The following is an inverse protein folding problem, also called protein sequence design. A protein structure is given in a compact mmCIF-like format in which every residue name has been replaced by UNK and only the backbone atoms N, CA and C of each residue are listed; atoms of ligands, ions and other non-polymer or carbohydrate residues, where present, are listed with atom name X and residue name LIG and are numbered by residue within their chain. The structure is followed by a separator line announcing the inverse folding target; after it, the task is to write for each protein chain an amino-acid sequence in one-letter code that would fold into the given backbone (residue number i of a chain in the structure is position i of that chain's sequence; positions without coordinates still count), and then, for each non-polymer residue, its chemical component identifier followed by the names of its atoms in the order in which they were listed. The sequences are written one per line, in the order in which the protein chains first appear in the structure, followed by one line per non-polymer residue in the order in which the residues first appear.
data_IF_114358500891
#
_entry.id   IF_114358500891
#
_cell.length_a   1.000
_cell.length_b   1.000
_cell.length_c   1.000
_cell.angle_alpha   90.00
_cell.angle_beta   90.00
_cell.angle_gamma   90.00
#
_symmetry.space_group_name_H-M   'P 1'
#
loop_
_entity.id
_entity.type
_entity.pdbx_description
1 polymer ?
#
# COMPACT_ATOMS: atom_id res chain seq x y z
N UNK A 1 34.51 -25.61 11.75
CA UNK A 1 34.64 -24.43 11.99
C UNK A 1 35.64 -23.55 11.39
N UNK A 2 35.44 -22.90 10.80
CA UNK A 2 37.08 -22.11 9.56
C UNK A 2 36.92 -20.50 10.84
N UNK A 3 37.72 -20.66 11.44
CA UNK A 3 38.50 -19.74 12.25
C UNK A 3 38.65 -18.37 11.94
N UNK A 4 37.75 -17.71 11.41
CA UNK A 4 38.43 -16.15 10.74
C UNK A 4 39.24 -15.28 11.27
N UNK A 5 40.10 -15.10 10.82
CA UNK A 5 41.14 -14.07 11.94
C UNK A 5 41.96 -12.87 11.07
N UNK A 6 40.70 -11.88 11.94
CA UNK A 6 40.97 -10.17 11.59
C UNK A 6 42.23 -9.73 11.35
N UNK A 7 43.19 -9.28 10.18
CA UNK A 7 44.44 -8.79 10.62
C UNK A 7 43.73 -6.96 10.53
N UNK A 8 44.46 -6.62 11.37
CA UNK A 8 44.51 -5.23 11.28
C UNK A 8 45.82 -4.49 10.29
N UNK A 9 45.98 -4.20 9.20
CA UNK A 9 46.84 -3.95 8.80
C UNK A 9 47.23 -1.96 8.66
N UNK A 10 47.44 -1.72 9.59
CA UNK A 10 47.97 -0.50 9.59
C UNK A 10 48.47 0.83 8.75
N UNK A 11 47.61 1.19 7.99
CA UNK A 11 48.19 3.10 7.34
C UNK A 11 48.26 4.04 8.30
N UNK A 12 47.82 3.45 9.60
CA UNK A 12 48.04 4.83 10.04
C UNK A 12 48.58 4.31 11.62
N UNK A 13 49.68 4.98 11.93
CA UNK A 13 50.53 4.90 13.40
C UNK A 13 49.54 5.73 14.25
N UNK A 14 48.52 4.92 14.60
CA UNK A 14 48.26 5.37 15.70
C UNK A 14 48.26 5.24 17.43
N UNK A 15 49.27 5.96 18.05
CA UNK A 15 49.54 5.33 19.20
C UNK A 15 48.32 5.70 20.51
N UNK A 16 47.92 4.92 20.74
CA UNK A 16 46.76 4.87 21.60
C UNK A 16 47.12 3.70 23.04
N UNK A 17 47.12 4.67 23.79
CA UNK A 17 47.25 3.60 25.42
C UNK A 17 45.55 2.61 25.13
N UNK A 18 46.16 1.33 24.88
CA UNK A 18 45.19 0.37 25.17
C UNK A 18 44.21 0.00 26.65
N UNK A 19 44.49 0.97 27.44
CA UNK A 19 44.69 0.53 29.11
C UNK A 19 43.00 0.75 29.40
N UNK A 20 42.20 0.83 28.34
CA UNK A 20 40.69 0.75 27.89
C UNK A 20 40.01 -0.76 27.17
N UNK A 21 40.81 -0.83 26.56
CA UNK A 21 40.08 -1.71 25.35
C UNK A 21 39.46 -2.93 26.77
N UNK A 22 38.32 -3.42 26.16
CA UNK A 22 37.51 -4.78 26.79
C UNK A 22 38.13 -5.96 26.44
N UNK A 23 38.88 -5.78 25.18
CA UNK A 23 39.72 -6.93 24.69
C UNK A 23 41.37 -7.58 25.55
N UNK A 24 41.63 -6.98 26.39
CA UNK A 24 42.93 -7.02 26.96
C UNK A 24 42.28 -7.55 28.76
N UNK A 25 42.69 -8.28 29.35
CA UNK A 25 42.72 -8.56 30.85
C UNK A 25 43.80 -7.16 31.41
N UNK A 26 43.61 -6.45 31.94
CA UNK A 26 44.29 -5.02 32.94
C UNK A 26 45.80 -5.36 33.02
N UNK A 27 46.48 -4.35 32.11
CA UNK A 27 48.02 -4.69 32.00
C UNK A 27 49.07 -5.24 31.01
N UNK A 28 48.17 -5.42 29.94
CA UNK A 28 48.76 -5.90 28.90
C UNK A 28 49.13 -4.75 27.79
N UNK A 29 50.02 -4.06 27.68
CA UNK A 29 50.91 -3.43 26.80
C UNK A 29 51.16 -3.34 25.34
N UNK A 30 50.46 -2.93 24.02
CA UNK A 30 50.70 -3.64 22.96
C UNK A 30 50.25 -2.60 21.78
N UNK A 31 50.01 -3.16 20.73
CA UNK A 31 49.20 -2.36 19.57
C UNK A 31 48.36 -3.63 19.18
N UNK A 32 47.26 -3.75 18.68
CA UNK A 32 46.11 -4.49 18.64
C UNK A 32 46.41 -4.91 16.73
N UNK A 33 46.94 -6.29 16.81
CA UNK A 33 46.98 -6.62 15.78
C UNK A 33 46.07 -7.86 14.80
N UNK A 34 45.07 -8.28 15.57
CA UNK A 34 43.92 -8.97 15.19
C UNK A 34 43.20 -9.20 16.32
N UNK A 35 41.68 -9.34 15.84
CA UNK A 35 40.04 -9.84 16.50
C UNK A 35 39.99 -11.28 16.12
N UNK A 36 39.75 -12.11 17.04
CA UNK A 36 38.61 -13.44 16.44
C UNK A 36 37.16 -13.00 16.59
N UNK A 37 36.22 -13.68 15.81
CA UNK A 37 35.28 -13.58 15.93
C UNK A 37 34.06 -13.43 17.11
N UNK A 38 34.49 -14.01 17.95
CA UNK A 38 33.53 -14.23 18.94
C UNK A 38 34.01 -12.87 20.27
N UNK A 39 35.72 -12.65 20.25
CA UNK A 39 35.59 -11.06 20.93
C UNK A 39 35.14 -9.96 19.79
N UNK A 40 34.92 -10.00 18.96
CA UNK A 40 34.16 -9.36 17.97
C UNK A 40 32.50 -8.85 18.66
N UNK A 41 31.83 -10.00 18.65
CA UNK A 41 30.29 -9.63 18.86
C UNK A 41 30.60 -8.91 20.24
N UNK A 42 31.41 -9.12 21.51
CA UNK A 42 31.63 -8.84 22.37
C UNK A 42 32.04 -7.31 22.12
N UNK A 43 32.98 -7.42 21.74
CA UNK A 43 33.01 -5.65 21.03
C UNK A 43 32.70 -4.55 20.47
N UNK A 44 31.37 -5.41 19.77
CA UNK A 44 30.28 -4.53 18.79
C UNK A 44 28.97 -3.71 19.79
N UNK A 45 28.73 -4.86 20.90
CA UNK A 45 28.11 -4.53 21.75
C UNK A 45 28.29 -3.71 22.70
N UNK A 46 29.86 -3.45 23.23
CA UNK A 46 30.21 -2.36 23.97
C UNK A 46 30.43 -1.09 23.17
N UNK A 47 30.68 -1.16 21.71
CA UNK A 47 31.07 -0.17 20.91
C UNK A 47 30.17 0.63 20.65
N UNK A 48 28.22 -0.32 20.15
CA UNK A 48 26.91 0.57 20.37
C UNK A 48 26.69 1.33 21.72
N UNK A 49 27.55 1.19 22.87
CA UNK A 49 27.06 1.74 24.24
C UNK A 49 28.04 3.07 24.70
N UNK A 50 29.26 2.72 24.02
CA UNK A 50 30.12 3.88 24.20
C UNK A 50 30.70 4.50 23.09
N UNK A 51 30.22 5.68 22.88
CA UNK A 51 30.42 6.47 21.94
C UNK A 51 31.99 7.29 21.75
N UNK A 52 32.62 6.84 21.75
CA UNK A 52 33.86 6.74 22.09
C UNK A 52 34.72 7.18 20.81
N UNK A 53 35.95 7.78 20.95
CA UNK A 53 36.60 7.82 19.67
C UNK A 53 37.71 6.75 19.37
N UNK A 54 38.18 5.56 20.44
CA UNK A 54 38.47 4.35 19.59
C UNK A 54 37.09 3.53 18.72
N UNK A 55 35.84 3.92 19.50
CA UNK A 55 34.73 3.39 18.50
C UNK A 55 34.65 3.80 17.26
N UNK A 56 35.21 5.25 17.31
CA UNK A 56 34.64 5.91 15.68
C UNK A 56 35.39 5.11 14.74
N UNK A 57 36.93 5.33 15.00
CA UNK A 57 38.22 4.77 14.42
C UNK A 57 37.85 3.51 13.65
N UNK A 58 37.46 2.04 14.99
CA UNK A 58 37.33 1.14 14.44
C UNK A 58 36.70 0.91 13.56
N UNK A 59 35.01 2.19 14.00
CA UNK A 59 34.27 1.72 12.84
C UNK A 59 34.07 2.12 11.09
N UNK A 60 35.46 3.26 11.33
CA UNK A 60 35.79 4.02 9.93
C UNK A 60 36.60 2.47 9.55
N UNK A 61 37.95 1.55 10.13
CA UNK A 61 38.84 0.63 9.79
C UNK A 61 37.74 -0.53 9.11
N UNK A 62 36.57 -0.82 9.67
CA UNK A 62 35.88 -1.71 9.76
C UNK A 62 34.95 -1.87 8.34
N UNK A 63 34.79 -0.37 7.84
CA UNK A 63 34.01 -0.09 6.73
C UNK A 63 35.00 -0.48 5.30
N UNK A 64 36.53 0.22 5.58
CA UNK A 64 37.20 -0.02 4.99
C UNK A 64 37.56 -1.08 4.89
N UNK A 65 37.84 -2.29 5.59
CA UNK A 65 38.36 -3.83 5.65
C UNK A 65 37.01 -4.45 4.85
N UNK A 66 35.43 -4.04 5.15
CA UNK A 66 34.44 -4.99 4.83
C UNK A 66 34.46 -4.68 2.77
N UNK A 67 34.83 -3.46 2.60
CA UNK A 67 34.69 -2.87 1.17
C UNK A 67 35.97 -3.51 -0.02
N UNK A 68 36.96 -4.21 0.77
CA UNK A 68 38.22 -4.03 0.26
C UNK A 68 37.97 -5.66 0.18
N UNK A 69 37.14 -6.64 0.90
CA UNK A 69 37.28 -7.71 0.82
C UNK A 69 36.02 -8.45 0.23
N UNK A 70 35.30 -7.57 -0.20
CA UNK A 70 34.21 -7.62 -1.44
C UNK A 70 34.16 -7.08 -2.76
N UNK A 71 35.27 -5.76 -3.17
CA UNK A 71 35.50 -5.21 -4.25
C UNK A 71 36.88 -6.12 -4.82
N UNK A 72 37.55 -7.06 -3.81
CA UNK A 72 38.20 -8.32 -4.61
C UNK A 72 37.68 -9.60 -5.01
N UNK A 73 36.85 -9.89 -4.37
CA UNK A 73 36.00 -11.39 -4.55
C UNK A 73 35.15 -11.69 -5.95
N UNK A 74 36.24 -12.37 -6.81
CA UNK A 74 35.30 -12.28 -8.12
C UNK A 74 33.93 -12.68 -8.40
N UNK A 75 33.27 -13.64 -7.24
CA UNK A 75 31.87 -13.77 -6.99
C UNK A 75 31.23 -12.31 -7.42
N UNK A 76 31.43 -11.17 -6.46
CA UNK A 76 30.73 -10.18 -6.45
C UNK A 76 30.98 -9.23 -7.99
N UNK A 77 31.75 -9.51 -8.75
CA UNK A 77 31.98 -9.23 -9.85
C UNK A 77 31.31 -9.34 -10.84
N UNK A 78 31.40 -11.05 -10.93
CA UNK A 78 30.61 -11.93 -11.74
C UNK A 78 29.23 -11.37 -11.58
N UNK A 79 28.68 -11.56 -9.97
CA UNK A 79 27.04 -11.27 -9.84
C UNK A 79 26.87 -9.83 -10.68
N UNK A 80 27.54 -8.71 -10.51
CA UNK A 80 27.20 -7.53 -10.78
C UNK A 80 27.41 -7.43 -12.24
N UNK A 81 28.52 -8.38 -13.16
CA UNK A 81 28.44 -8.34 -14.39
C UNK A 81 27.33 -8.54 -15.15
N UNK A 82 26.43 -9.77 -14.61
CA UNK A 82 24.96 -10.34 -15.01
C UNK A 82 24.13 -9.23 -15.10
N UNK A 83 24.06 -8.45 -13.45
CA UNK A 83 23.05 -7.63 -13.35
C UNK A 83 23.82 -6.19 -14.12
N UNK A 84 24.30 -5.91 -14.56
CA UNK A 84 24.81 -4.80 -15.49
C UNK A 84 23.99 -5.06 -16.77
N UNK A 85 24.19 -6.42 -17.11
CA UNK A 85 23.93 -6.41 -18.32
C UNK A 85 22.44 -6.45 -18.34
N UNK A 86 21.52 -6.67 -17.24
CA UNK A 86 19.89 -7.19 -17.28
C UNK A 86 20.19 -5.38 -17.41
N UNK A 87 20.55 -4.36 -16.41
CA UNK A 87 20.00 -3.29 -16.25
C UNK A 87 20.38 -2.69 -18.01
N UNK A 88 21.60 -2.57 -18.75
CA UNK A 88 21.99 -2.31 -19.62
C UNK A 88 20.65 -2.81 -20.69
N UNK A 89 19.84 -4.01 -20.78
CA UNK A 89 19.01 -4.42 -22.11
C UNK A 89 17.59 -3.94 -21.44
N UNK A 90 17.18 -4.03 -20.40
CA UNK A 90 15.56 -3.37 -19.66
C UNK A 90 15.54 -2.00 -19.35
N UNK A 91 17.17 -1.24 -19.09
CA UNK A 91 16.56 0.42 -18.34
C UNK A 91 16.88 1.15 -19.67
N UNK A 92 18.42 0.49 -20.32
CA UNK A 92 18.99 1.31 -21.57
C UNK A 92 18.55 1.43 -22.31
N UNK A 93 18.14 0.09 -22.85
CA UNK A 93 17.89 -0.28 -24.22
C UNK A 93 16.09 -0.48 -24.17
N UNK A 94 15.86 -0.97 -23.31
CA UNK A 94 14.27 -1.36 -22.94
C UNK A 94 13.32 -0.05 -22.58
N UNK A 95 14.28 0.82 -22.44
CA UNK A 95 13.77 2.29 -21.98
C UNK A 95 12.72 2.32 -20.01
N UNK A 96 12.74 0.72 -19.70
CA UNK A 96 11.69 0.89 -18.92
C UNK A 96 12.56 1.50 -16.88
N UNK A 97 11.47 1.94 -16.43
CA UNK A 97 11.59 2.45 -15.50
C UNK A 97 11.54 1.47 -14.02
N UNK A 98 13.33 1.70 -13.61
CA UNK A 98 12.83 0.47 -12.02
C UNK A 98 13.03 0.93 -11.03
N UNK A 99 12.80 0.60 -9.96
CA UNK A 99 13.39 1.01 -8.14
C UNK A 99 14.66 0.05 -8.06
N UNK A 100 15.65 0.85 -7.18
CA UNK A 100 16.65 0.81 -6.85
C UNK A 100 16.29 -0.18 -5.98
N UNK A 101 15.27 -0.11 -4.95
CA UNK A 101 14.50 -1.20 -3.95
C UNK A 101 14.53 -2.48 -4.49
N UNK A 102 14.15 -2.59 -5.89
CA UNK A 102 13.42 -4.01 -6.88
C UNK A 102 15.33 -4.85 -7.04
N UNK A 103 16.20 -3.83 -7.45
CA UNK A 103 17.30 -4.52 -8.12
C UNK A 103 18.19 -4.58 -6.95
N UNK A 104 17.64 -4.39 -6.06
CA UNK A 104 18.91 -4.91 -4.59
C UNK A 104 18.32 -6.32 -3.92
N UNK A 105 17.33 -6.78 -4.31
CA UNK A 105 17.05 -8.65 -4.17
C UNK A 105 17.39 -9.22 -5.21
N UNK A 106 17.07 -8.39 -6.44
CA UNK A 106 17.64 -9.15 -7.59
C UNK A 106 19.48 -9.51 -7.64
N UNK A 107 19.98 -8.46 -6.98
CA UNK A 107 21.96 -8.40 -6.86
C UNK A 107 21.64 -9.60 -6.03
N UNK A 108 20.93 -9.27 -5.00
CA UNK A 108 20.86 -10.59 -4.02
C UNK A 108 20.87 -11.89 -4.49
N UNK A 109 20.04 -12.00 -5.71
CA UNK A 109 19.86 -13.61 -6.11
C UNK A 109 20.85 -13.55 -6.51
N UNK A 110 21.59 -12.83 -7.36
CA UNK A 110 22.50 -13.16 -8.31
C UNK A 110 23.86 -13.80 -7.35
N UNK A 111 24.16 -13.08 -6.23
CA UNK A 111 25.04 -13.38 -5.42
C UNK A 111 24.77 -14.70 -4.29
N UNK A 112 23.40 -15.31 -4.55
CA UNK A 112 23.49 -16.58 -3.73
C UNK A 112 23.61 -17.50 -5.26
N UNK A 113 23.18 -17.28 -6.24
CA UNK A 113 24.01 -18.29 -7.66
C UNK A 113 25.34 -18.20 -7.56
N UNK A 114 26.18 -17.10 -6.99
CA UNK A 114 27.49 -17.12 -7.04
C UNK A 114 28.34 -17.85 -5.74
N UNK A 115 27.38 -18.43 -4.80
CA UNK A 115 27.88 -18.94 -3.55
C UNK A 115 27.58 -18.10 -2.29
N UNK A 116 27.64 -16.97 -2.69
CA UNK A 116 27.52 -15.35 -1.48
C UNK A 116 26.17 -15.81 -0.92
N UNK A 117 26.10 -15.69 0.01
CA UNK A 117 24.87 -15.86 1.14
C UNK A 117 25.20 -14.29 1.92
N UNK A 118 24.36 -13.43 1.74
CA UNK A 118 24.09 -11.98 2.41
C UNK A 118 22.59 -11.79 2.92
N UNK A 119 22.88 -11.70 3.83
CA UNK A 119 20.65 -11.52 4.69
C UNK A 119 20.54 -9.99 4.19
N UNK A 120 21.78 -8.92 4.14
CA UNK A 120 21.27 -7.49 3.58
C UNK A 120 22.02 -7.32 2.71
N UNK A 121 21.85 -6.59 1.45
CA UNK A 121 22.49 -5.57 0.85
C UNK A 121 22.63 -4.07 0.57
N UNK A 122 23.12 -3.78 0.78
CA UNK A 122 23.14 -1.78 1.24
C UNK A 122 22.68 -1.12 -0.60
N UNK A 123 21.33 -0.36 -0.18
CA UNK A 123 21.28 -0.03 -1.73
C UNK A 123 22.43 1.46 -1.98
N UNK A 124 22.42 2.02 -1.50
CA UNK A 124 23.72 3.12 -1.37
C UNK A 124 24.60 2.51 -2.46
N UNK A 125 25.32 1.42 -1.78
CA UNK A 125 26.12 0.70 -2.43
C UNK A 125 26.15 0.24 -4.04
N UNK A 126 24.75 -0.55 -4.14
CA UNK A 126 24.42 -0.67 -5.61
C UNK A 126 24.16 0.41 -6.24
N UNK A 127 23.99 1.40 -5.94
CA UNK A 127 24.05 2.79 -6.44
C UNK A 127 25.00 3.33 -6.97
N UNK A 128 25.97 3.31 -5.97
CA UNK A 128 27.50 3.58 -6.12
C UNK A 128 28.16 2.79 -7.20
N UNK A 129 27.74 1.50 -7.47
CA UNK A 129 28.37 0.50 -8.51
C UNK A 129 27.93 1.20 -9.83
N UNK A 130 26.44 1.35 -9.62
CA UNK A 130 25.43 1.44 -11.29
C UNK A 130 26.24 2.92 -11.57
N UNK A 131 26.19 3.73 -10.94
CA UNK A 131 26.78 5.29 -11.12
C UNK A 131 28.29 5.06 -11.82
N UNK A 132 29.01 4.26 -11.05
CA UNK A 132 30.64 3.93 -11.31
C UNK A 132 30.43 2.95 -13.02
N UNK A 133 29.65 2.30 -13.00
CA UNK A 133 29.30 1.17 -14.65
C UNK A 133 28.60 2.21 -15.97
N UNK A 134 28.16 2.71 -15.57
CA UNK A 134 26.43 3.20 -16.13
C UNK A 134 26.74 5.31 -15.97
N UNK A 135 28.16 6.00 -15.84
CA UNK A 135 28.12 7.13 -15.36
C UNK A 135 27.21 7.86 -16.15
N UNK A 136 26.81 8.31 -17.15
CA UNK A 136 26.18 9.38 -18.06
C UNK A 136 25.16 9.04 -18.39
N UNK A 137 24.41 7.29 -18.06
CA UNK A 137 23.71 6.83 -18.71
C UNK A 137 22.54 6.49 -18.22
N UNK A 138 22.94 6.96 -16.58
CA UNK A 138 21.62 6.26 -15.56
C UNK A 138 21.26 7.98 -15.12
N UNK A 139 19.89 8.15 -14.48
CA UNK A 139 19.53 8.79 -13.69
C UNK A 139 18.72 8.45 -12.67
N UNK A 140 18.90 8.50 -11.59
CA UNK A 140 17.99 8.21 -10.24
C UNK A 140 17.75 9.42 -9.25
N UNK A 141 16.17 9.21 -9.52
CA UNK A 141 15.12 10.14 -9.16
C UNK A 141 14.48 9.84 -7.65
N UNK A 142 14.09 10.95 -6.80
CA UNK A 142 13.32 10.00 -5.27
C UNK A 142 12.05 10.92 -5.83
N UNK A 143 11.69 9.67 -5.15
CA UNK A 143 9.89 9.88 -5.22
C UNK A 143 9.31 10.17 -3.57
N UNK A 144 8.59 11.52 -3.95
CA UNK A 144 8.73 12.01 -2.72
C UNK A 144 7.68 11.62 -1.87
N UNK A 145 7.39 10.38 -1.70
CA UNK A 145 6.25 9.59 -0.41
C UNK A 145 7.46 8.15 0.11
N UNK A 146 8.02 7.78 -0.38
CA UNK A 146 9.12 6.66 0.18
C UNK A 146 10.26 7.24 -0.70
N UNK A 147 11.40 6.20 0.25
CA UNK A 147 12.56 6.50 0.30
C UNK A 147 13.38 5.66 -1.00
N UNK A 148 12.74 4.83 -2.30
CA UNK A 148 13.05 4.79 -3.35
C UNK A 148 13.38 5.38 -3.71
N UNK A 149 14.12 5.48 -4.73
CA UNK A 149 15.20 5.44 -6.24
C UNK A 149 14.72 5.05 -7.44
N UNK A 150 14.00 5.94 -8.31
CA UNK A 150 13.58 5.56 -9.84
C UNK A 150 14.68 5.40 -10.21
N UNK A 151 15.59 4.48 -11.16
CA UNK A 151 16.34 4.12 -12.05
C UNK A 151 15.94 4.28 -13.70
N UNK A 152 16.25 5.33 -14.63
CA UNK A 152 16.03 5.00 -15.89
C UNK A 152 16.96 6.18 -16.72
N UNK A 153 16.94 6.25 -17.98
CA UNK A 153 18.01 6.06 -18.99
C UNK A 153 18.10 7.48 -18.86
N UNK A 154 19.18 8.13 -19.20
CA UNK A 154 19.79 9.67 -18.71
C UNK A 154 19.80 9.89 -20.33
N UNK A 155 19.89 9.37 -21.13
CA UNK A 155 20.41 9.98 -22.59
C UNK A 155 19.03 9.57 -23.18
N UNK A 156 17.87 9.43 -23.10
CA UNK A 156 16.45 9.67 -23.34
C UNK A 156 15.61 10.60 -22.68
N UNK A 157 14.55 11.27 -23.94
CA UNK A 157 13.66 12.33 -23.08
C UNK A 157 12.35 12.11 -22.22
N UNK A 158 12.18 12.54 -21.25
CA UNK A 158 11.68 11.55 -20.16
C UNK A 158 10.08 11.50 -20.97
N UNK A 159 9.88 12.26 -21.74
CA UNK A 159 8.51 11.90 -22.57
C UNK A 159 8.52 10.41 -22.98
N UNK A 160 9.45 10.41 -23.54
CA UNK A 160 9.67 8.70 -24.54
C UNK A 160 10.02 7.51 -23.64
N UNK A 161 10.01 8.02 -22.12
CA UNK A 161 10.62 6.77 -21.45
C UNK A 161 9.12 6.77 -20.51
N UNK A 162 8.06 8.00 -20.57
CA UNK A 162 7.05 7.79 -19.99
C UNK A 162 5.19 7.14 -20.91
N UNK A 163 6.20 7.26 -22.42
CA UNK A 163 5.35 6.93 -23.42
C UNK A 163 5.54 5.20 -23.47
N UNK A 164 7.01 4.78 -23.41
CA UNK A 164 7.07 3.52 -23.90
C UNK A 164 6.59 2.66 -22.36
N UNK A 165 6.21 3.43 -20.73
CA UNK A 165 6.09 2.80 -19.93
C UNK A 165 4.43 2.79 -19.77
N UNK A 166 4.01 3.48 -20.77
CA UNK A 166 2.31 3.27 -20.69
C UNK A 166 2.13 2.27 -22.03
N UNK A 167 3.00 2.00 -23.08
CA UNK A 167 2.31 1.10 -24.29
C UNK A 167 2.89 -0.12 -23.34
N UNK A 168 3.79 -0.35 -22.45
CA UNK A 168 4.43 -1.87 -21.93
C UNK A 168 3.10 -2.08 -21.19
N UNK A 169 2.72 -1.48 -20.01
CA UNK A 169 1.38 -1.08 -19.98
C UNK A 169 0.38 -1.78 -20.37
N UNK A 170 0.27 -1.07 -21.32
CA UNK A 170 -1.43 -1.46 -22.35
C UNK A 170 -1.06 -3.04 -22.92
N UNK A 171 0.16 -3.62 -23.24
CA UNK A 171 0.60 -4.37 -23.89
C UNK A 171 0.00 -5.93 -23.09
N UNK A 172 0.89 -5.19 -21.61
CA UNK A 172 0.87 -6.41 -20.73
C UNK A 172 -0.82 -6.66 -20.12
N UNK A 173 -1.74 -5.86 -20.44
CA UNK A 173 -3.51 -5.71 -20.46
C UNK A 173 -3.40 -7.21 -21.66
N UNK A 174 -2.85 -7.14 -22.69
CA UNK A 174 -3.48 -8.02 -23.91
C UNK A 174 -2.92 -9.84 -23.41
N UNK A 175 -1.83 -9.66 -22.59
CA UNK A 175 -1.12 -10.82 -22.88
C UNK A 175 -1.16 -11.59 -20.99
N UNK A 176 -2.00 -11.31 -20.34
CA UNK A 176 -2.76 -11.86 -19.21
C UNK A 176 -2.37 -13.43 -19.05
N UNK A 177 -1.71 -14.52 -19.45
CA UNK A 177 -1.19 -15.51 -18.79
C UNK A 177 -0.30 -15.70 -18.06
N UNK A 178 0.69 -16.09 -17.06
CA UNK A 178 1.41 -15.91 -16.59
C UNK A 178 2.24 -14.99 -16.07
N UNK A 179 1.54 -15.03 -14.65
CA UNK A 179 2.63 -14.88 -13.37
C UNK A 179 2.62 -14.52 -12.04
N UNK A 180 1.48 -16.12 -10.80
CA UNK A 180 0.66 -15.90 -10.55
C UNK A 180 1.25 -14.88 -8.75
N UNK A 181 2.26 -14.46 -9.10
CA UNK A 181 3.42 -14.17 -8.03
C UNK A 181 3.29 -12.16 -7.87
N UNK A 182 3.73 -11.98 -8.80
CA UNK A 182 4.03 -10.57 -9.78
C UNK A 182 2.58 -9.81 -10.04
N UNK A 183 1.64 -10.64 -10.06
CA UNK A 183 0.42 -10.44 -10.32
C UNK A 183 -0.73 -10.15 -9.26
N UNK A 184 -0.37 -10.77 -8.03
CA UNK A 184 -1.06 -10.52 -6.71
C UNK A 184 -0.78 -9.24 -6.53
N UNK A 185 0.53 -8.74 -6.25
CA UNK A 185 0.72 -7.50 -5.82
C UNK A 185 0.61 -6.01 -6.31
N UNK A 186 0.27 -6.54 -7.83
CA UNK A 186 -0.99 -5.70 -8.21
C UNK A 186 -2.45 -5.67 -8.50
N UNK A 187 -2.84 -7.02 -8.41
CA UNK A 187 -4.05 -6.76 -8.31
C UNK A 187 -4.60 -6.11 -6.56
N UNK A 188 -4.08 -6.36 -6.05
CA UNK A 188 -4.14 -5.70 -4.53
C UNK A 188 -3.89 -4.50 -4.86
N UNK A 189 -3.20 -4.10 -4.77
CA UNK A 189 -2.96 -2.46 -5.65
C UNK A 189 -4.05 -1.63 -6.28
N UNK A 190 -4.40 -2.51 -7.57
CA UNK A 190 -5.79 -2.34 -8.03
C UNK A 190 -7.13 -2.08 -7.27
N UNK A 191 -7.23 -3.16 -6.54
CA UNK A 191 -8.24 -3.35 -5.70
C UNK A 191 -8.00 -2.26 -4.53
N UNK A 192 -7.24 -1.86 -4.05
CA UNK A 192 -7.11 -1.02 -3.26
C UNK A 192 -7.29 0.45 -3.80
N UNK A 193 -7.25 0.68 -5.18
CA UNK A 193 -7.09 2.00 -5.50
C UNK A 193 -8.80 2.03 -6.00
N UNK A 194 -9.32 1.29 -6.71
CA UNK A 194 -11.22 0.60 -6.78
C UNK A 194 -11.97 1.50 -5.91
N UNK A 195 -11.34 0.40 -4.38
CA UNK A 195 -12.38 0.48 -3.09
C UNK A 195 -11.93 1.96 -2.45
N UNK A 196 -10.82 2.51 -2.64
CA UNK A 196 -10.83 4.02 -2.60
C UNK A 196 -11.28 4.91 -3.52
N UNK A 197 -11.44 4.74 -5.14
CA UNK A 197 -12.16 5.43 -5.67
C UNK A 197 -13.72 5.94 -5.71
N UNK A 198 -14.38 4.68 -5.25
CA UNK A 198 -15.63 4.33 -4.98
C UNK A 198 -15.73 5.01 -3.52
N UNK A 199 -15.25 4.34 -2.24
CA UNK A 199 -15.49 5.18 -1.38
C UNK A 199 -14.94 7.16 -1.21
N UNK A 200 -14.26 7.37 -1.94
CA UNK A 200 -14.32 8.87 -2.01
C UNK A 200 -15.56 9.86 -2.69
N UNK A 201 -15.99 8.53 -3.56
CA UNK A 201 -17.53 9.20 -4.73
C UNK A 201 -18.63 9.07 -3.55
N UNK A 202 -18.85 7.91 -2.85
CA UNK A 202 -19.39 7.98 -1.40
C UNK A 202 -19.30 8.90 -0.42
N UNK A 203 -18.40 9.27 -0.79
CA UNK A 203 -17.61 10.24 0.94
C UNK A 203 -18.28 11.81 0.23
N UNK A 204 -18.09 11.98 -0.93
CA UNK A 204 -18.31 13.37 -1.78
C UNK A 204 -19.91 13.86 -2.54
N UNK A 205 -20.35 12.78 -2.89
CA UNK A 205 -21.67 12.74 -3.81
C UNK A 205 -22.84 12.47 -3.17
N UNK A 206 -23.12 11.39 -2.03
CA UNK A 206 -24.16 11.06 -1.57
C UNK A 206 -24.77 11.59 -0.39
N UNK A 207 -25.22 13.34 -0.59
CA UNK A 207 -26.23 13.37 0.12
C UNK A 207 -27.47 12.76 0.50
N UNK A 208 -27.88 12.05 1.26
CA UNK A 208 -29.58 11.51 1.30
C UNK A 208 -30.12 12.72 1.54
N UNK A 209 -31.22 13.13 0.76
CA UNK A 209 -32.37 14.17 1.32
C UNK A 209 -33.13 13.73 1.70
N UNK A 210 -33.46 13.03 2.82
CA UNK A 210 -34.69 12.68 3.37
C UNK A 210 -34.71 13.53 4.17
N UNK A 211 -35.99 14.16 4.70
CA UNK A 211 -36.53 14.91 5.66
C UNK A 211 -36.31 14.57 6.22
N UNK A 212 -36.49 15.43 7.68
CA UNK A 212 -36.76 14.62 9.23
C UNK A 212 -38.08 15.52 9.15
N UNK A 213 -39.23 14.87 10.40
CA UNK A 213 -38.84 13.52 9.63
C UNK A 213 -39.22 13.18 8.89
N UNK A 214 -38.86 11.39 8.18
CA UNK A 214 -39.31 11.23 7.19
C UNK A 214 -41.17 10.82 6.56
N UNK A 215 -40.95 11.02 5.33
CA UNK A 215 -42.52 10.74 5.09
C UNK A 215 -42.40 9.65 3.83
N UNK A 216 -43.47 9.11 3.76
CA UNK A 216 -44.24 8.10 2.94
C UNK A 216 -43.30 8.40 1.40
N UNK A 217 -43.59 9.66 0.69
CA UNK A 217 -42.48 9.56 -0.35
C UNK A 217 -41.24 9.88 0.18
N UNK A 218 -40.45 10.28 1.12
CA UNK A 218 -39.51 10.53 1.15
C UNK A 218 -38.60 9.02 1.56
N UNK A 219 -39.57 7.89 1.56
CA UNK A 219 -38.77 6.29 1.81
C UNK A 219 -38.60 5.29 0.50
N UNK A 220 -39.34 6.27 -0.76
CA UNK A 220 -39.09 5.78 -1.53
C UNK A 220 -37.32 5.93 -1.82
N UNK A 221 -37.61 4.18 -2.87
CA UNK A 221 -36.13 4.14 -3.24
C UNK A 221 -35.26 4.97 -3.93
N UNK A 222 -36.45 5.64 -4.95
CA UNK A 222 -36.09 7.20 -6.05
C UNK A 222 -35.42 7.97 -5.24
N UNK A 223 -35.51 7.78 -3.79
CA UNK A 223 -34.98 8.98 -3.25
C UNK A 223 -33.60 9.40 -2.57
N UNK A 224 -32.75 8.41 -3.10
CA UNK A 224 -31.35 8.50 -2.99
C UNK A 224 -30.68 8.39 -4.17
N UNK A 225 -29.56 9.66 -4.85
CA UNK A 225 -29.08 9.64 -5.62
C UNK A 225 -27.79 8.78 -5.47
N UNK A 226 -27.67 7.83 -6.55
CA UNK A 226 -26.35 6.31 -6.23
C UNK A 226 -25.71 7.15 -7.48
N UNK A 227 -24.37 7.15 -6.78
CA UNK A 227 -23.21 7.85 -7.98
C UNK A 227 -22.74 6.64 -8.85
N UNK A 228 -22.71 7.17 -10.35
CA UNK A 228 -22.51 6.48 -11.12
C UNK A 228 -21.90 5.45 -10.92
N UNK A 229 -20.50 5.78 -10.84
CA UNK A 229 -19.46 4.98 -10.57
C UNK A 229 -19.74 3.57 -9.82
N UNK A 230 -20.64 3.95 -8.39
CA UNK A 230 -20.71 3.06 -7.60
C UNK A 230 -21.73 1.94 -8.22
N UNK A 231 -22.78 2.61 -9.47
CA UNK A 231 -23.80 1.95 -9.95
C UNK A 231 -23.27 1.13 -10.73
N UNK A 232 -22.74 1.61 -11.85
CA UNK A 232 -21.59 0.79 -12.88
C UNK A 232 -20.17 -0.03 -12.32
N UNK A 233 -19.78 -0.35 -10.85
CA UNK A 233 -19.36 -1.43 -10.17
C UNK A 233 -19.83 -2.40 -9.96
N UNK A 234 -21.25 -2.16 -9.19
CA UNK A 234 -21.95 -3.08 -8.71
C UNK A 234 -22.81 -3.77 -10.02
N UNK A 235 -23.06 -3.33 -11.13
CA UNK A 235 -23.52 -3.69 -12.55
C UNK A 235 -22.95 -4.72 -12.89
N UNK A 236 -21.26 -4.26 -13.07
CA UNK A 236 -19.76 -5.05 -13.39
C UNK A 236 -20.29 -6.33 -12.62
N UNK A 237 -20.33 -6.47 -11.01
CA UNK A 237 -19.93 -6.76 -10.10
C UNK A 237 -20.78 -8.43 -10.43
N UNK A 238 -22.13 -7.66 -10.55
CA UNK A 238 -23.63 -8.68 -10.51
C UNK A 238 -24.09 -9.14 -11.36
N UNK A 239 -23.13 -8.76 -12.82
CA UNK A 239 -23.72 -9.02 -14.10
C UNK A 239 -22.19 -10.14 -14.66
N UNK A 240 -22.64 -11.37 -15.01
CA UNK A 240 -21.78 -12.15 -15.51
C UNK A 240 -21.50 -12.23 -16.81
N UNK A 241 -21.36 -11.47 -17.29
CA UNK A 241 -21.00 -12.02 -19.16
C UNK A 241 -19.78 -10.89 -19.61
N UNK A 242 -18.95 -11.85 -20.15
CA UNK A 242 -17.36 -11.79 -21.01
C UNK A 242 -18.13 -11.19 -22.31
N UNK A 243 -19.44 -10.89 -22.23
CA UNK A 243 -20.23 -10.39 -23.73
C UNK A 243 -20.68 -8.69 -23.34
N UNK A 244 -20.99 -7.95 -22.22
CA UNK A 244 -21.54 -6.58 -22.16
C UNK A 244 -20.39 -5.40 -21.77
N UNK A 245 -18.83 -6.12 -21.99
CA UNK A 245 -17.97 -4.89 -21.71
C UNK A 245 -17.98 -3.61 -22.15
N UNK A 246 -19.57 -3.30 -23.10
CA UNK A 246 -19.78 -2.04 -23.21
C UNK A 246 -20.69 -1.55 -22.62
N UNK A 247 -20.54 -0.57 -21.56
CA UNK A 247 -21.70 -0.40 -20.50
C UNK A 247 -21.60 1.14 -21.56
N UNK A 248 -22.92 0.93 -22.55
CA UNK A 248 -23.27 1.93 -22.98
C UNK A 248 -24.40 2.28 -22.59
N UNK A 249 -24.86 3.88 -22.31
CA UNK A 249 -25.86 3.85 -21.36
C UNK A 249 -27.40 4.24 -22.28
N UNK A 250 -27.74 3.65 -23.10
CA UNK A 250 -29.34 3.09 -23.85
C UNK A 250 -29.65 1.99 -24.49
N UNK A 251 -30.85 1.86 -23.68
CA UNK A 251 -32.02 0.49 -24.02
C UNK A 251 -31.89 -0.34 -23.41
N UNK A 252 -32.44 -1.04 -22.51
CA UNK A 252 -33.57 -1.92 -22.48
C UNK A 252 -33.00 -3.35 -22.76
N UNK A 253 -33.06 -4.50 -21.71
CA UNK A 253 -34.36 -5.39 -21.35
C UNK A 253 -34.48 -5.54 -19.78
N UNK A 254 -35.67 -6.54 -20.00
CA UNK A 254 -36.87 -7.00 -18.75
C UNK A 254 -35.46 -7.53 -17.56
N UNK A 255 -34.21 -7.91 -18.06
CA UNK A 255 -33.53 -8.32 -17.07
C UNK A 255 -32.92 -7.32 -16.01
N UNK A 256 -32.53 -6.32 -16.60
CA UNK A 256 -31.91 -4.75 -16.30
C UNK A 256 -32.52 -4.47 -15.04
N UNK A 257 -34.66 -4.68 -14.55
CA UNK A 257 -35.13 -3.90 -13.37
C UNK A 257 -35.03 -4.82 -12.28
N UNK A 258 -34.70 -6.13 -12.29
CA UNK A 258 -34.27 -6.86 -11.10
C UNK A 258 -32.83 -6.64 -10.79
N UNK A 259 -31.65 -6.42 -11.96
CA UNK A 259 -30.31 -6.43 -11.26
C UNK A 259 -30.73 -4.92 -10.45
N UNK A 260 -31.29 -4.00 -11.18
CA UNK A 260 -31.25 -2.81 -11.04
C UNK A 260 -32.00 -2.21 -9.27
N UNK A 261 -32.84 -2.70 -9.31
CA UNK A 261 -33.50 -2.74 -7.84
C UNK A 261 -32.82 -3.71 -6.81
N UNK A 262 -31.74 -4.81 -7.56
CA UNK A 262 -30.57 -5.23 -6.46
C UNK A 262 -29.92 -4.22 -6.36
N UNK A 263 -28.88 -3.82 -7.23
CA UNK A 263 -27.58 -2.93 -7.29
C UNK A 263 -28.19 -1.12 -6.23
N UNK A 264 -29.73 -0.88 -6.71
CA UNK A 264 -30.39 0.15 -5.59
C UNK A 264 -30.18 -0.38 -4.17
N UNK A 265 -30.66 -1.50 -3.69
CA UNK A 265 -30.80 -2.45 -2.59
C UNK A 265 -28.88 -2.45 -1.73
N UNK A 266 -28.15 -2.73 -2.87
CA UNK A 266 -27.09 -3.02 -2.13
C UNK A 266 -26.21 -1.26 -2.03
N UNK A 267 -26.61 -0.66 -3.10
CA UNK A 267 -25.71 0.24 -2.96
C UNK A 267 -26.15 1.43 -1.65
N UNK A 268 -27.18 1.15 -1.73
CA UNK A 268 -27.87 2.16 -0.31
C UNK A 268 -27.34 1.67 0.93
N UNK A 269 -27.23 -0.12 1.28
CA UNK A 269 -26.05 -0.61 2.62
C UNK A 269 -24.90 0.02 2.28
N UNK A 270 -23.83 -0.19 1.15
CA UNK A 270 -22.90 0.71 0.72
C UNK A 270 -22.93 2.04 1.40
N UNK A 271 -23.51 2.46 0.85
CA UNK A 271 -23.48 4.74 1.46
C UNK A 271 -24.09 4.32 2.73
N UNK A 272 -24.68 3.78 3.49
CA UNK A 272 -25.17 3.39 4.68
C UNK A 272 -23.81 3.22 5.52
N UNK A 273 -23.58 2.23 5.58
CA UNK A 273 -21.90 1.60 5.72
C UNK A 273 -20.93 2.52 5.77
N UNK A 274 -20.60 3.13 4.66
CA UNK A 274 -19.27 3.63 4.58
C UNK A 274 -19.34 4.91 5.33
N UNK A 275 -20.78 5.97 5.31
CA UNK A 275 -20.82 6.74 5.90
C UNK A 275 -21.42 6.64 7.28
N UNK A 276 -20.85 5.28 8.17
CA UNK A 276 -21.04 5.07 9.62
C UNK A 276 -22.46 5.31 9.65
N UNK A 277 -23.38 5.07 9.04
CA UNK A 277 -24.53 5.41 9.91
C UNK A 277 -25.19 7.09 10.08
N UNK A 278 -24.14 8.16 9.26
CA UNK A 278 -24.21 9.31 9.43
C UNK A 278 -25.25 10.03 8.17
N UNK A 279 -25.72 9.21 7.08
CA UNK A 279 -26.68 9.33 5.62
C UNK A 279 -27.58 8.32 5.56
N UNK A 280 -28.87 8.83 6.25
CA UNK A 280 -29.62 7.60 5.82
C UNK A 280 -30.64 7.16 5.05
N UNK A 281 -30.77 5.99 4.71
CA UNK A 281 -30.91 6.00 3.47
C UNK A 281 -32.52 5.14 2.61
N UNK A 282 -33.47 5.14 2.30
CA UNK A 282 -34.32 4.81 2.31
C UNK A 282 -34.82 3.47 3.01
N UNK A 283 -34.06 2.36 2.52
CA UNK A 283 -33.92 0.94 3.08
C UNK A 283 -33.73 1.12 4.18
N UNK A 284 -32.52 1.38 4.78
CA UNK A 284 -32.21 1.35 5.92
C UNK A 284 -33.65 2.06 7.19
N UNK A 285 -34.67 2.92 6.93
CA UNK A 285 -34.77 3.60 7.43
C UNK A 285 -36.59 2.63 7.35
N UNK A 286 -36.94 2.57 5.77
CA UNK A 286 -38.58 1.99 5.96
C UNK A 286 -38.08 0.74 6.19
N UNK A 287 -37.04 -0.34 6.49
CA UNK A 287 -37.13 -1.36 6.82
C UNK A 287 -36.86 -1.80 7.66
N UNK A 288 -36.58 -0.17 8.82
CA UNK A 288 -36.62 -0.67 10.74
C UNK A 288 -37.77 -0.21 10.92
N UNK A 289 -38.48 0.81 10.22
CA UNK A 289 -39.69 1.47 10.72
C UNK A 289 -41.06 -0.09 10.66
N UNK A 290 -40.57 -0.43 9.22
CA UNK A 290 -41.51 -1.75 8.73
C UNK A 290 -41.63 -2.99 9.70
N UNK A 291 -40.28 -3.27 9.82
CA UNK A 291 -40.08 -4.56 11.28
C UNK A 291 -40.72 -3.82 12.29
N UNK A 292 -40.80 -3.19 12.86
CA UNK A 292 -41.11 -2.46 14.13
C UNK A 292 -42.78 -2.21 14.24
N UNK A 293 -43.23 -2.06 13.40
CA UNK A 293 -44.64 -1.79 13.32
C UNK A 293 -45.30 -3.02 12.67
N UNK A 294 -44.68 -3.98 11.93
CA UNK A 294 -45.03 -5.20 12.18
C UNK A 294 -45.29 -6.76 13.02
N UNK A 295 -43.93 -6.27 14.01
CA UNK A 295 -43.92 -7.08 15.17
C UNK A 295 -43.77 -6.68 16.32
N UNK A 296 -43.34 -5.63 16.45
CA UNK A 296 -43.36 -4.80 17.90
C UNK A 296 -42.44 -5.22 18.28
N UNK A 297 -41.52 -5.67 17.94
CA UNK A 297 -40.49 -6.14 18.83
C UNK A 297 -39.05 -5.35 18.64
N UNK A 298 -38.60 -4.89 19.64
CA UNK A 298 -37.34 -4.51 19.83
C UNK A 298 -36.24 -5.35 19.34
N UNK A 299 -36.01 -6.67 19.93
CA UNK A 299 -35.06 -7.08 19.39
C UNK A 299 -34.20 -7.63 18.33
N UNK A 300 -35.69 -7.63 17.31
CA UNK A 300 -35.91 -8.16 15.60
C UNK A 300 -34.98 -6.66 14.99
N UNK A 301 -35.30 -5.20 15.54
CA UNK A 301 -34.51 -4.46 14.78
C UNK A 301 -33.31 -4.14 15.69
N UNK A 302 -32.79 -4.51 16.66
CA UNK A 302 -31.71 -4.38 16.99
C UNK A 302 -31.15 -5.78 16.43
N UNK A 303 -31.31 -6.67 15.89
CA UNK A 303 -30.87 -7.93 15.19
C UNK A 303 -30.63 -7.19 13.89
N UNK A 304 -31.20 -6.62 13.10
CA UNK A 304 -31.26 -6.39 11.66
C UNK A 304 -30.61 -4.99 11.20
N UNK A 305 -30.17 -4.30 12.43
CA UNK A 305 -29.20 -2.81 12.95
C UNK A 305 -27.94 -3.95 13.00
N UNK A 306 -27.91 -5.18 13.59
CA UNK A 306 -26.53 -5.31 14.06
C UNK A 306 -25.92 -5.88 12.02
N UNK A 307 -26.90 -6.55 12.12
CA UNK A 307 -26.18 -6.83 10.19
C UNK A 307 -26.40 -5.28 9.46
N UNK A 308 -26.43 -4.36 10.00
CA UNK A 308 -25.98 -2.92 9.23
C UNK A 308 -27.36 -2.87 7.94
N UNK A 309 -28.29 -3.16 8.07
CA UNK A 309 -29.27 -3.63 7.39
C UNK A 309 -30.64 -2.19 7.44
N UNK A 310 -30.44 -1.67 8.90
CA UNK A 310 -31.18 -0.65 9.50
C UNK A 310 -31.29 0.16 10.08
N UNK A 311 -31.58 1.24 10.19
CA UNK A 311 -31.41 1.99 11.40
C UNK A 311 -31.90 1.90 12.68
N UNK A 312 -31.01 1.99 13.70
CA UNK A 312 -30.90 1.29 15.46
C UNK A 312 -32.09 1.93 15.95
N UNK A 313 -32.81 1.01 16.77
CA UNK A 313 -34.22 1.17 17.05
C UNK A 313 -34.49 2.12 17.99
N UNK A 314 -33.65 3.20 18.57
CA UNK A 314 -34.02 4.40 19.18
C UNK A 314 -34.00 5.71 18.31
N UNK A 315 -33.37 5.26 17.12
CA UNK A 315 -33.21 6.03 15.99
C UNK A 315 -35.30 5.48 15.62
N UNK A 316 -35.60 5.03 15.14
CA UNK A 316 -37.11 4.27 14.91
C UNK A 316 -37.85 5.20 16.26
N UNK A 317 -37.65 4.71 17.32
CA UNK A 317 -38.63 5.45 18.21
C UNK A 317 -38.11 7.50 18.15
N UNK A 318 -37.63 7.49 17.86
CA UNK A 318 -37.11 9.03 17.25
C UNK A 318 -38.13 9.75 16.34
N UNK A 319 -38.22 8.67 15.44
CA UNK A 319 -38.77 8.77 13.97
C UNK A 319 -40.24 8.82 13.90
N UNK A 320 -40.91 7.75 15.03
CA UNK A 320 -42.46 7.58 15.50
C UNK A 320 -42.78 9.12 16.21
N UNK A 321 -41.92 9.36 17.17
CA UNK A 321 -41.94 10.49 18.41
C UNK A 321 -42.47 11.38 17.78
N UNK A 322 -41.73 12.00 16.65
CA UNK A 322 -41.37 13.06 15.97
C UNK A 322 -42.17 13.21 14.94
N UNK A 323 -42.85 12.22 13.99
CA UNK A 323 -43.89 11.81 13.78
C UNK A 323 -45.27 12.70 13.86
N UNK A 324 -45.34 11.75 15.78
CA UNK A 324 -46.58 11.84 16.09
C UNK A 324 -46.58 13.33 17.04
N UNK A 325 -45.91 13.83 17.26
CA UNK A 325 -45.81 15.67 17.35
C UNK A 325 -45.84 16.60 15.98
N UNK A 326 -45.36 16.04 15.00
CA UNK A 326 -45.82 17.01 14.13
C UNK A 326 -47.59 16.82 13.59
N UNK A 327 -48.07 16.03 13.52
CA UNK A 327 -49.75 15.07 13.77
C UNK A 327 -50.71 16.26 14.45
N UNK A 328 -49.76 15.74 15.96
CA UNK A 328 -50.59 16.78 17.07
C UNK A 328 -50.58 18.03 16.64
N UNK A 329 -49.23 18.63 16.36
CA UNK A 329 -49.68 20.29 15.97
C UNK A 329 -50.04 20.55 14.66
N UNK A 330 -49.97 20.01 13.45
CA UNK A 330 -50.87 19.93 12.44
C UNK A 330 -52.58 20.08 13.38
N UNK A 331 -53.28 19.20 14.19
CA UNK A 331 -54.39 18.94 14.18
C UNK A 331 -54.81 20.36 15.27
N UNK A 332 -53.58 20.56 16.03
CA UNK A 332 -53.93 22.05 16.96
C UNK A 332 -54.01 22.97 16.26
N UNK A 333 -53.35 23.27 15.08
CA UNK A 333 -53.48 24.30 14.25
C UNK A 333 -54.71 24.38 13.43
N UNK A 334 -55.47 23.39 12.84
CA UNK A 334 -56.74 22.93 12.15
C UNK A 334 -57.99 23.37 13.32
N UNK A 335 -57.75 23.49 15.02
CA UNK A 335 -58.60 23.57 15.52
C UNK A 335 -58.81 25.44 15.85
N UNK A 336 -57.93 25.69 15.77
CA UNK A 336 -57.71 27.20 16.10
C UNK A 336 -58.37 28.33 14.71
N UNK A 337 -58.26 27.73 13.60
CA UNK A 337 -59.28 28.16 12.60
C UNK A 337 -60.67 27.75 12.04
N UNK A 338 -61.28 28.05 13.24
CA UNK A 338 -62.71 27.04 12.71
C UNK A 338 -63.84 28.07 13.73
#
# INVERSE_FOLDING_TARGET
MTKQTFVLKSKQNIDFSWDKCLCHRSGEKGSLKSFYDQTWTTFKAAAESRNDRVTEIMKVLYKENETQVEEESNSFRSAFDVLAKEVQQNIIHGLQVSNLTDLCPRFRDLLVIQGVHLLKYNPTRLKARLVNEFVDNLTFWRSGRQNSLLVFCSSVPTGQIVQTAIESSTLVQSNNTLNAAVGKENIVTTIFYAAKAIRNVISLDSKSNIPWPPTGESISENNIVIPDLLYNFLALLLTDDSKHASISPSKHDISLEVLHHRIMSLAQDLIYSVRKGSTKTPKHVALAIYLKTQTGSSEIVKIINKFVHSVSYDQVEEIETTIAEKMIMNTEDDIFIS
#
